data_IF_842789767913
#
_entry.id   IF_842789767913
#
_cell.length_a   1.000
_cell.length_b   1.000
_cell.length_c   1.000
_cell.angle_alpha   90.00
_cell.angle_beta   90.00
_cell.angle_gamma   90.00
#
_symmetry.space_group_name_H-M   'P 1'
#
loop_
_entity.id
_entity.type
_entity.pdbx_description
1 polymer ?
#
# COMPACT_ATOMS: atom_id res chain seq x y z
N UNK A 1 -70.70 72.97 -15.40
CA UNK A 1 -69.84 71.49 -16.52
C UNK A 1 -68.57 71.87 -15.63
N UNK A 2 -68.23 70.86 -14.68
CA UNK A 2 -66.85 70.87 -14.07
C UNK A 2 -66.41 70.24 -13.82
N UNK A 3 -65.15 70.00 -14.69
CA UNK A 3 -63.68 68.53 -14.96
C UNK A 3 -63.13 68.54 -14.13
N UNK A 4 -63.28 67.11 -13.90
CA UNK A 4 -62.28 66.09 -12.69
C UNK A 4 -60.95 66.09 -12.96
N UNK A 5 -59.87 66.58 -12.52
CA UNK A 5 -58.57 66.01 -12.45
C UNK A 5 -58.23 65.00 -11.70
N UNK A 6 -57.40 63.79 -12.23
CA UNK A 6 -57.04 62.90 -11.66
C UNK A 6 -55.61 63.10 -10.95
N UNK A 7 -55.69 62.49 -9.68
CA UNK A 7 -54.81 62.68 -8.68
C UNK A 7 -53.61 61.44 -9.26
N UNK A 8 -52.66 61.06 -9.55
CA UNK A 8 -51.27 60.45 -9.78
C UNK A 8 -51.00 60.01 -8.42
N UNK A 9 -51.44 58.96 -7.89
CA UNK A 9 -50.28 58.36 -6.71
C UNK A 9 -48.98 57.87 -7.33
N UNK A 10 -47.97 58.62 -6.65
CA UNK A 10 -46.81 57.91 -6.74
C UNK A 10 -46.51 56.97 -5.65
N UNK A 11 -46.12 55.57 -5.49
CA UNK A 11 -45.77 54.74 -5.40
C UNK A 11 -44.19 54.55 -5.38
N UNK A 12 -43.54 55.26 -3.78
CA UNK A 12 -42.35 54.85 -3.90
C UNK A 12 -42.14 53.27 -3.76
N UNK A 13 -41.63 52.56 -4.30
CA UNK A 13 -41.15 51.17 -4.32
C UNK A 13 -39.47 51.10 -3.58
N UNK A 14 -39.42 50.89 -1.95
CA UNK A 14 -38.23 51.01 -1.48
C UNK A 14 -37.58 49.82 -1.90
N UNK A 15 -36.40 49.62 -2.59
CA UNK A 15 -35.89 48.70 -2.68
C UNK A 15 -34.71 48.31 -1.13
N UNK A 16 -35.28 47.13 -0.79
CA UNK A 16 -34.45 46.76 0.33
C UNK A 16 -33.38 45.66 -0.27
N UNK A 17 -32.48 46.38 -0.47
CA UNK A 17 -30.92 45.80 -1.00
C UNK A 17 -30.52 44.44 0.31
N UNK A 18 -30.91 43.59 0.35
CA UNK A 18 -30.27 42.61 1.05
C UNK A 18 -29.00 42.24 0.63
N UNK A 19 -27.98 42.47 1.36
CA UNK A 19 -27.15 42.28 1.21
C UNK A 19 -26.60 41.04 1.92
N UNK A 20 -26.74 39.52 1.28
CA UNK A 20 -26.44 38.44 1.63
C UNK A 20 -25.37 38.82 2.14
N UNK A 21 -24.45 38.76 3.32
CA UNK A 21 -23.61 38.26 3.73
C UNK A 21 -22.70 36.93 3.39
N UNK A 22 -22.42 36.91 2.75
CA UNK A 22 -21.73 35.34 2.38
C UNK A 22 -20.09 35.57 3.44
N UNK A 23 -21.01 34.49 4.33
CA UNK A 23 -20.37 34.27 5.82
C UNK A 23 -19.14 33.34 4.69
N UNK A 24 -18.09 33.67 4.80
CA UNK A 24 -16.74 33.22 4.56
C UNK A 24 -16.43 31.55 5.41
N UNK A 25 -17.14 30.59 4.53
CA UNK A 25 -16.85 29.04 5.13
C UNK A 25 -15.11 29.38 5.65
N UNK A 26 -15.25 28.45 7.09
CA UNK A 26 -13.60 28.06 7.03
C UNK A 26 -13.18 27.86 5.71
N UNK A 27 -11.65 28.28 5.88
CA UNK A 27 -10.75 27.70 4.67
C UNK A 27 -10.84 26.18 4.89
N UNK A 28 -11.03 25.50 4.17
CA UNK A 28 -10.97 24.04 4.18
C UNK A 28 -9.87 23.66 5.10
N UNK A 29 -10.18 22.48 6.48
CA UNK A 29 -8.74 22.02 6.84
C UNK A 29 -7.67 21.39 5.65
N UNK A 30 -6.52 22.03 5.70
CA UNK A 30 -5.66 20.93 4.56
C UNK A 30 -5.65 19.84 5.03
N UNK A 31 -5.62 18.76 3.42
CA UNK A 31 -5.89 17.40 4.08
C UNK A 31 -4.97 16.94 4.31
N UNK A 32 -4.54 15.68 5.17
CA UNK A 32 -3.39 15.04 5.92
C UNK A 32 -1.97 14.89 5.00
N UNK A 33 -2.97 14.64 3.81
CA UNK A 33 -1.67 14.40 2.53
C UNK A 33 -0.51 15.32 2.27
N UNK A 34 -1.27 16.42 2.54
CA UNK A 34 -0.77 17.76 2.09
C UNK A 34 0.71 18.42 3.07
N UNK A 35 -0.23 18.24 4.51
CA UNK A 35 0.49 18.74 5.69
C UNK A 35 2.18 18.14 5.29
N UNK A 36 3.07 19.40 5.95
CA UNK A 36 4.32 19.54 5.20
C UNK A 36 4.83 19.76 3.81
N UNK A 37 3.94 20.27 2.69
CA UNK A 37 4.10 20.29 1.75
C UNK A 37 4.53 21.45 1.27
N UNK A 38 5.73 22.28 0.70
CA UNK A 38 6.02 23.22 0.87
C UNK A 38 5.85 24.20 -0.37
N UNK A 39 4.96 25.55 0.41
CA UNK A 39 5.07 26.33 -1.09
C UNK A 39 5.69 26.98 -2.19
N UNK A 40 6.10 26.19 -2.47
CA UNK A 40 7.42 26.60 -3.67
C UNK A 40 6.30 26.30 -5.35
N UNK A 41 6.58 26.86 -6.33
CA UNK A 41 5.89 26.29 -7.66
C UNK A 41 5.83 25.12 -7.85
N UNK A 42 7.51 24.30 -7.60
CA UNK A 42 7.59 23.11 -8.50
C UNK A 42 6.45 22.02 -7.35
N UNK A 43 6.29 22.22 -6.23
CA UNK A 43 5.62 21.35 -5.04
C UNK A 43 4.21 21.77 -5.80
N UNK A 44 3.93 23.19 -6.41
CA UNK A 44 2.38 22.79 -6.53
C UNK A 44 1.87 22.33 -8.05
N UNK A 45 3.11 22.18 -8.83
CA UNK A 45 3.26 21.24 -9.84
C UNK A 45 2.74 19.90 -10.11
N UNK A 46 3.40 19.46 -8.80
CA UNK A 46 3.07 18.11 -8.70
C UNK A 46 1.90 17.26 -8.25
N UNK A 47 1.56 16.64 -8.61
CA UNK A 47 0.13 15.71 -8.80
C UNK A 47 0.14 15.51 -7.03
N UNK A 48 -0.97 15.95 -6.55
CA UNK A 48 -1.20 15.52 -4.99
C UNK A 48 -1.63 13.80 -4.53
N UNK A 49 -2.05 13.59 -6.21
CA UNK A 49 -2.65 12.20 -6.34
C UNK A 49 -1.97 11.46 -7.17
N UNK A 50 -1.62 10.17 -6.06
CA UNK A 50 -1.28 8.94 -7.35
C UNK A 50 -1.53 9.26 -8.63
N UNK A 51 -0.89 8.27 -10.01
CA UNK A 51 -1.90 8.25 -11.00
C UNK A 51 -2.94 7.24 -10.94
N UNK A 52 -4.42 7.64 -11.41
CA UNK A 52 -5.07 6.69 -11.44
C UNK A 52 -4.68 5.18 -11.81
N UNK A 53 -5.29 3.89 -11.65
CA UNK A 53 -4.87 3.08 -13.00
C UNK A 53 -5.37 2.75 -13.99
N UNK A 54 -4.92 2.48 -14.75
CA UNK A 54 -5.23 2.65 -16.21
C UNK A 54 -5.19 0.85 -16.37
N UNK A 55 -6.34 0.37 -16.45
CA UNK A 55 -6.04 -1.02 -17.15
C UNK A 55 -5.76 -1.39 -18.83
N UNK A 56 -5.37 -1.76 -18.76
CA UNK A 56 -3.97 -2.12 -20.24
C UNK A 56 -4.30 -3.60 -20.81
N UNK A 57 -5.13 -3.46 -21.81
CA UNK A 57 -5.40 -4.74 -22.39
C UNK A 57 -3.90 -5.66 -22.79
N UNK A 58 -4.94 -7.13 -22.34
CA UNK A 58 -3.25 -7.82 -22.45
C UNK A 58 -2.36 -7.67 -23.45
N UNK A 59 -2.83 -7.43 -24.59
CA UNK A 59 -2.09 -7.78 -25.94
C UNK A 59 -0.70 -6.33 -25.71
N UNK A 60 -1.02 -5.37 -24.60
CA UNK A 60 0.00 -3.99 -24.79
C UNK A 60 0.05 -4.29 -23.29
N UNK A 61 0.27 -5.45 -22.61
CA UNK A 61 1.34 -4.86 -21.23
C UNK A 61 2.57 -5.37 -21.91
N UNK A 62 3.16 -4.42 -20.57
CA UNK A 62 4.66 -3.53 -20.65
C UNK A 62 5.91 -5.31 -20.63
N UNK A 63 5.51 -6.48 -20.56
CA UNK A 63 5.87 -7.91 -20.60
C UNK A 63 7.42 -7.41 -21.29
N UNK A 64 7.16 -7.14 -22.71
CA UNK A 64 8.57 -6.85 -23.34
C UNK A 64 9.40 -5.95 -23.33
N UNK A 65 9.38 -4.95 -22.13
CA UNK A 65 9.76 -3.83 -21.50
C UNK A 65 10.77 -4.31 -20.24
N UNK A 66 10.15 -5.00 -19.73
CA UNK A 66 11.04 -5.87 -18.37
C UNK A 66 12.41 -6.68 -18.69
N UNK A 67 12.99 -5.93 -18.33
CA UNK A 67 14.48 -6.40 -17.44
C UNK A 67 14.64 -7.12 -16.63
N UNK A 68 15.04 -8.27 -17.18
CA UNK A 68 15.11 -9.10 -15.18
C UNK A 68 17.05 -9.83 -15.81
N UNK A 69 17.87 -10.29 -14.99
CA UNK A 69 19.06 -11.25 -14.62
C UNK A 69 18.70 -12.28 -15.88
N UNK A 70 19.83 -12.89 -16.29
CA UNK A 70 19.88 -13.63 -17.20
C UNK A 70 19.08 -15.00 -16.46
N UNK A 71 18.68 -15.62 -17.45
CA UNK A 71 17.79 -17.29 -16.92
C UNK A 71 16.40 -16.97 -16.47
N UNK A 72 16.46 -16.13 -16.03
CA UNK A 72 14.45 -15.53 -15.52
C UNK A 72 13.97 -14.88 -17.07
N UNK A 73 12.53 -15.33 -16.68
CA UNK A 73 11.58 -15.05 -17.89
C UNK A 73 10.25 -14.48 -16.90
N UNK A 74 9.99 -13.71 -17.43
CA UNK A 74 8.76 -12.85 -17.15
C UNK A 74 7.32 -13.08 -18.21
N UNK A 75 5.86 -13.77 -17.93
CA UNK A 75 4.62 -13.39 -18.96
C UNK A 75 3.84 -12.85 -17.97
N UNK A 76 2.72 -12.42 -18.34
CA UNK A 76 1.02 -12.35 -18.22
C UNK A 76 0.64 -13.79 -17.83
N UNK A 77 0.19 -13.29 -16.34
CA UNK A 77 -0.04 -14.60 -16.08
C UNK A 77 -1.48 -14.58 -15.38
N UNK A 78 -2.12 -13.08 -15.24
CA UNK A 78 -3.75 -12.76 -15.03
C UNK A 78 -3.49 -11.52 -15.87
N UNK A 79 -4.52 -10.94 -16.30
CA UNK A 79 -5.22 -9.45 -16.64
C UNK A 79 -6.17 -9.00 -16.38
N UNK A 80 -6.70 -7.95 -16.22
CA UNK A 80 -8.76 -7.24 -16.25
C UNK A 80 -8.62 -7.26 -14.42
N UNK A 81 -7.13 -7.14 -13.66
CA UNK A 81 -7.55 -7.19 -12.08
C UNK A 81 -7.28 -6.03 -11.69
N UNK A 82 -8.65 -4.94 -12.06
CA UNK A 82 -8.14 -3.60 -11.60
C UNK A 82 -7.46 -3.07 -9.99
N UNK A 83 -6.76 -2.54 -10.28
CA UNK A 83 -6.16 -1.86 -9.07
C UNK A 83 -5.76 -3.35 -8.05
N UNK A 84 -4.40 -4.04 -8.68
CA UNK A 84 -4.56 -5.48 -8.21
C UNK A 84 -3.48 -4.85 -6.86
N UNK A 85 -4.06 -5.42 -5.25
CA UNK A 85 -2.77 -5.15 -4.36
C UNK A 85 -2.66 -6.58 -4.33
N UNK A 86 -2.94 -7.11 -3.14
CA UNK A 86 -1.92 -8.04 -2.24
C UNK A 86 -2.80 -9.79 -3.01
N UNK A 87 -1.87 -10.70 -3.31
CA UNK A 87 -1.81 -12.31 -3.19
C UNK A 87 -2.00 -12.75 -2.49
N UNK A 88 -2.77 -14.21 -2.43
CA UNK A 88 -2.63 -15.34 -1.56
C UNK A 88 -3.13 -16.36 -2.19
N UNK A 89 -2.53 -17.92 -1.99
CA UNK A 89 -2.82 -18.93 -2.64
C UNK A 89 -3.73 -19.88 -1.83
N UNK A 90 -4.64 -20.21 -1.83
CA UNK A 90 -5.68 -21.13 -1.17
C UNK A 90 -5.16 -22.38 -1.28
N UNK A 91 -5.49 -23.40 -0.69
CA UNK A 91 -5.22 -24.92 -0.59
C UNK A 91 -5.89 -25.54 -2.12
N UNK A 92 -6.10 -25.42 -2.21
CA UNK A 92 -7.31 -26.00 -4.08
C UNK A 92 -6.08 -25.04 -4.66
N UNK A 93 -5.29 -24.08 -4.78
CA UNK A 93 -4.75 -23.47 -5.64
C UNK A 93 -5.56 -22.25 -6.29
N UNK A 94 -6.79 -21.97 -5.80
CA UNK A 94 -6.98 -20.48 -5.98
C UNK A 94 -6.15 -19.24 -5.36
N UNK A 95 -5.81 -18.28 -6.42
CA UNK A 95 -5.24 -17.20 -6.23
C UNK A 95 -6.27 -16.25 -5.96
N UNK A 96 -6.14 -15.53 -4.53
CA UNK A 96 -7.32 -14.35 -3.76
C UNK A 96 -6.34 -13.03 -4.83
N UNK A 97 -6.80 -12.20 -5.10
CA UNK A 97 -6.35 -10.58 -4.98
C UNK A 97 -6.63 -9.70 -4.32
N UNK A 98 -6.79 -8.80 -3.58
CA UNK A 98 -7.13 -7.86 -3.43
C UNK A 98 -6.61 -6.74 -3.97
N UNK A 99 -7.87 -5.79 -3.86
CA UNK A 99 -7.55 -4.15 -4.79
C UNK A 99 -7.65 -3.12 -3.74
N UNK A 100 -7.65 -1.87 -4.18
CA UNK A 100 -7.59 -0.58 -3.56
C UNK A 100 -8.65 -0.10 -4.07
N UNK A 101 -8.86 1.07 -3.76
CA UNK A 101 -10.20 2.26 -3.09
C UNK A 101 -10.69 2.21 -4.99
N UNK A 102 -9.66 1.99 -5.91
CA UNK A 102 -10.75 2.01 -7.01
C UNK A 102 -11.77 0.71 -8.25
N UNK A 103 -10.80 0.02 -6.92
CA UNK A 103 -11.43 -1.64 -7.41
C UNK A 103 -12.58 -1.93 -6.52
N UNK A 104 -12.33 -1.63 -5.46
CA UNK A 104 -13.19 -2.10 -4.09
C UNK A 104 -13.70 -3.60 -4.33
N UNK A 105 -12.77 -4.70 -4.27
CA UNK A 105 -13.49 -5.79 -4.73
C UNK A 105 -12.24 -6.56 -3.86
N UNK A 106 -12.30 -8.48 -4.16
CA UNK A 106 -11.43 -9.45 -4.16
C UNK A 106 -11.91 -10.06 -4.87
N UNK A 107 -10.46 -10.51 -5.91
CA UNK A 107 -10.98 -11.91 -6.78
C UNK A 107 -10.43 -12.88 -6.63
N UNK A 108 -11.33 -14.07 -6.79
CA UNK A 108 -11.03 -15.59 -7.31
C UNK A 108 -10.32 -15.38 -8.60
N UNK A 109 -8.87 -16.16 -8.47
CA UNK A 109 -8.27 -16.58 -10.33
C UNK A 109 -8.03 -18.00 -9.97
N UNK A 110 -8.18 -18.94 -10.75
CA UNK A 110 -7.71 -20.35 -10.99
C UNK A 110 -6.68 -20.21 -11.40
N UNK A 111 -5.70 -20.91 -10.84
CA UNK A 111 -4.21 -21.28 -10.96
C UNK A 111 -4.07 -21.80 -12.48
N UNK A 112 -4.91 -22.85 -12.37
CA UNK A 112 -4.81 -23.47 -13.81
C UNK A 112 -6.27 -22.94 -15.17
N UNK A 113 -6.25 -22.89 -16.34
CA UNK A 113 -6.97 -22.78 -17.30
C UNK A 113 -6.54 -21.43 -18.08
N UNK A 114 -7.96 -20.87 -18.45
CA UNK A 114 -8.03 -19.20 -18.91
C UNK A 114 -7.51 -18.37 -17.63
N UNK A 115 -7.27 -18.49 -16.63
CA UNK A 115 -7.32 -17.36 -15.24
C UNK A 115 -7.63 -16.17 -15.43
N UNK A 116 -9.49 -16.68 -15.87
CA UNK A 116 -10.23 -15.27 -15.94
C UNK A 116 -10.63 -15.05 -14.89
N UNK A 117 -9.98 -14.04 -13.84
CA UNK A 117 -10.38 -12.75 -12.67
C UNK A 117 -12.11 -13.01 -12.54
N UNK A 118 -12.03 -13.74 -11.49
CA UNK A 118 -13.94 -13.93 -10.48
C UNK A 118 -14.18 -12.66 -9.42
N UNK A 119 -14.48 -12.08 -9.44
CA UNK A 119 -15.07 -11.67 -8.63
C UNK A 119 -16.12 -11.71 -7.67
N UNK A 120 -15.46 -12.17 -6.30
CA UNK A 120 -15.93 -13.06 -5.01
C UNK A 120 -16.58 -11.76 -4.00
N UNK A 121 -15.99 -11.05 -3.44
CA UNK A 121 -16.60 -9.84 -2.66
C UNK A 121 -16.44 -8.39 -3.63
N UNK A 122 -17.46 -7.82 -3.34
CA UNK A 122 -17.65 -6.53 -4.51
C UNK A 122 -17.92 -5.25 -3.33
N UNK A 123 -18.19 -3.95 -3.88
CA UNK A 123 -18.40 -3.12 -2.98
C UNK A 123 -17.47 -3.26 -1.49
N UNK A 124 -16.44 -2.97 -1.27
CA UNK A 124 -16.04 -3.09 0.13
C UNK A 124 -14.84 -2.38 -0.03
N UNK A 125 -15.10 -0.44 0.25
CA UNK A 125 -13.80 -0.06 0.42
C UNK A 125 -12.45 -0.35 1.07
N UNK A 126 -11.65 0.05 0.64
CA UNK A 126 -10.41 -0.45 0.81
C UNK A 126 -9.98 -1.76 1.21
N UNK A 127 -10.59 -2.75 0.57
CA UNK A 127 -10.39 -4.08 0.72
C UNK A 127 -8.61 -4.63 0.13
N UNK A 128 -7.83 -4.04 0.88
CA UNK A 128 -6.41 -4.35 0.49
C UNK A 128 -5.78 -5.40 1.05
N UNK A 129 -5.83 -5.82 2.41
CA UNK A 129 -5.36 -6.69 2.74
C UNK A 129 -5.95 -8.22 2.81
N UNK A 130 -4.95 -9.32 2.54
CA UNK A 130 -5.78 -10.77 2.65
C UNK A 130 -5.02 -11.42 2.67
N UNK A 131 -5.12 -12.46 3.78
CA UNK A 131 -4.22 -13.83 4.17
C UNK A 131 -4.94 -14.79 4.18
N UNK A 132 -4.63 -15.89 3.27
CA UNK A 132 -5.28 -17.16 3.49
C UNK A 132 -4.70 -18.17 4.65
N UNK A 133 -5.51 -18.88 5.58
CA UNK A 133 -4.91 -20.10 6.56
C UNK A 133 -5.99 -20.71 6.84
N UNK A 134 -5.82 -22.52 6.21
CA UNK A 134 -6.66 -23.22 6.90
C UNK A 134 -7.91 -23.18 6.28
N UNK A 135 -7.72 -22.95 4.87
CA UNK A 135 -9.24 -23.17 4.07
C UNK A 135 -10.14 -21.48 4.60
N UNK A 136 -9.74 -20.40 5.22
CA UNK A 136 -10.12 -19.68 5.73
C UNK A 136 -9.55 -18.42 4.60
N UNK A 137 -10.78 -17.33 4.53
CA UNK A 137 -9.77 -16.12 3.78
C UNK A 137 -9.84 -14.78 4.75
N UNK A 138 -9.27 -14.35 4.94
CA UNK A 138 -9.13 -13.10 5.90
C UNK A 138 -8.82 -11.43 5.43
N UNK A 139 -9.95 -10.69 5.80
CA UNK A 139 -9.98 -9.72 4.74
C UNK A 139 -9.67 -8.35 5.46
N UNK A 140 -8.67 -7.71 5.19
CA UNK A 140 -8.96 -6.20 5.91
C UNK A 140 -8.94 -5.24 5.12
N UNK A 141 -9.95 -4.02 5.26
CA UNK A 141 -10.74 -3.14 4.78
C UNK A 141 -9.96 -1.79 6.04
N UNK A 142 -10.37 -0.45 5.73
CA UNK A 142 -9.54 0.41 6.65
C UNK A 142 -10.29 0.11 8.39
N UNK A 143 -11.41 -0.40 8.00
CA UNK A 143 -12.25 -0.12 9.23
C UNK A 143 -12.30 -1.34 10.41
N UNK A 144 -12.40 -2.73 9.25
CA UNK A 144 -12.70 -4.01 9.59
C UNK A 144 -11.43 -5.01 9.43
N UNK A 145 -11.72 -5.72 10.07
CA UNK A 145 -11.03 -7.31 9.73
C UNK A 145 -12.12 -8.29 10.16
N UNK A 146 -12.50 -8.90 8.75
CA UNK A 146 -13.30 -10.12 8.31
C UNK A 146 -13.49 -11.25 8.54
N UNK A 147 -13.38 -12.28 8.77
CA UNK A 147 -12.79 -14.22 8.05
C UNK A 147 -14.05 -14.54 7.18
N UNK A 148 -13.50 -14.95 6.46
CA UNK A 148 -14.75 -16.30 5.23
C UNK A 148 -13.75 -17.19 5.43
N UNK A 149 -14.96 -18.16 5.96
CA UNK A 149 -14.58 -19.66 6.08
C UNK A 149 -14.99 -20.80 4.88
N UNK A 150 -14.34 -21.97 4.72
CA UNK A 150 -14.38 -22.60 3.83
C UNK A 150 -14.50 -21.60 2.19
N UNK A 151 -13.78 -20.59 2.11
CA UNK A 151 -13.91 -19.66 0.94
C UNK A 151 -13.88 -20.23 -0.44
N UNK A 152 -12.70 -21.58 -0.98
CA UNK A 152 -12.77 -22.17 -1.74
C UNK A 152 -14.10 -22.58 -2.64
N UNK A 153 -14.49 -22.99 -1.76
CA UNK A 153 -15.62 -23.91 -1.96
C UNK A 153 -17.19 -23.08 -2.01
N UNK A 154 -16.81 -21.96 -2.11
CA UNK A 154 -18.03 -20.76 -1.93
C UNK A 154 -17.79 -19.70 -2.59
N UNK A 155 -17.02 -20.04 -3.92
CA UNK A 155 -16.12 -18.68 -4.38
C UNK A 155 -17.73 -17.74 -5.29
N UNK A 156 -18.71 -18.65 -5.74
CA UNK A 156 -19.80 -17.84 -5.82
C UNK A 156 -21.11 -17.08 -5.16
N UNK A 157 -20.87 -17.61 -3.97
CA UNK A 157 -21.34 -16.96 -2.45
C UNK A 157 -20.68 -17.26 -1.30
N UNK A 158 -19.91 -16.45 -1.18
CA UNK A 158 -18.89 -16.37 -0.39
C UNK A 158 -19.84 -16.53 1.47
N UNK A 159 -20.90 -15.95 1.16
CA UNK A 159 -21.81 -16.16 2.44
C UNK A 159 -21.17 -14.41 3.75
N UNK A 160 -21.43 -14.39 4.94
CA UNK A 160 -21.55 -13.61 5.40
C UNK A 160 -20.24 -13.40 6.38
N UNK A 161 -19.07 -12.75 6.74
CA UNK A 161 -17.92 -12.81 6.89
C UNK A 161 -17.51 -13.31 8.81
N UNK A 162 -17.26 -13.69 9.42
CA UNK A 162 -17.56 -13.37 10.66
C UNK A 162 -16.65 -11.84 11.08
N UNK A 163 -17.18 -11.39 11.88
CA UNK A 163 -16.10 -10.26 12.01
C UNK A 163 -15.06 -10.26 13.39
N UNK A 164 -13.93 -10.31 13.61
CA UNK A 164 -12.64 -10.15 13.57
C UNK A 164 -12.47 -9.09 14.58
N UNK A 165 -12.01 -7.80 13.92
CA UNK A 165 -12.22 -6.68 14.76
C UNK A 165 -12.92 -5.56 13.61
N UNK A 166 -13.87 -4.55 14.41
CA UNK A 166 -14.11 -3.58 14.01
C UNK A 166 -14.17 -2.05 14.34
N UNK A 167 -13.04 -2.04 15.10
CA UNK A 167 -12.70 -0.76 16.03
C UNK A 167 -11.18 -0.29 15.12
N UNK A 168 -11.19 -0.80 13.98
CA UNK A 168 -9.93 -0.27 13.20
C UNK A 168 -10.02 1.31 13.09
N UNK A 169 -8.90 2.17 13.23
CA UNK A 169 -9.50 3.52 13.05
C UNK A 169 -9.17 3.78 11.60
N UNK A 170 -10.65 4.41 11.45
CA UNK A 170 -10.65 4.51 9.71
C UNK A 170 -9.92 5.88 9.15
N UNK A 171 -10.54 6.61 8.12
CA UNK A 171 -9.61 7.69 7.34
C UNK A 171 -9.25 7.05 6.04
N UNK A 172 -8.32 8.02 5.25
CA UNK A 172 -8.27 7.56 4.13
C UNK A 172 -6.42 7.75 3.86
N UNK A 173 -5.86 8.61 4.63
CA UNK A 173 -4.74 8.42 4.57
C UNK A 173 -4.05 6.97 5.26
N UNK A 174 -3.48 6.92 4.83
CA UNK A 174 -2.25 5.47 4.86
C UNK A 174 -3.60 3.74 5.31
N UNK A 175 -4.62 3.91 4.51
CA UNK A 175 -5.28 3.00 4.89
C UNK A 175 -5.49 1.50 4.48
N UNK A 176 -4.33 1.27 4.42
CA UNK A 176 -3.68 0.00 3.69
C UNK A 176 -3.88 -0.55 4.98
N UNK A 177 -4.37 -2.21 5.13
CA UNK A 177 -4.11 -3.20 6.18
C UNK A 177 -3.57 -4.26 5.44
N UNK A 178 -2.18 -4.22 5.45
CA UNK A 178 -1.49 -5.48 4.97
C UNK A 178 -1.83 -6.80 6.44
N UNK A 179 -2.30 -8.01 5.44
CA UNK A 179 -2.59 -9.34 6.60
C UNK A 179 -1.18 -10.37 6.41
N UNK A 180 -0.98 -11.07 7.67
CA UNK A 180 0.06 -12.01 7.85
C UNK A 180 -0.47 -12.88 9.04
N UNK A 181 -0.40 -14.47 8.57
CA UNK A 181 -0.54 -15.60 9.95
C UNK A 181 0.60 -16.01 9.85
N UNK A 182 1.24 -16.26 11.59
CA UNK A 182 2.04 -16.81 11.51
C UNK A 182 2.54 -16.97 13.21
N UNK A 183 1.98 -18.48 12.92
CA UNK A 183 2.42 -19.06 14.92
C UNK A 183 1.12 -19.44 15.60
N UNK A 184 -0.24 -19.05 14.76
CA UNK A 184 -1.71 -18.97 15.30
C UNK A 184 -1.97 -17.32 15.80
N UNK A 185 -1.29 -16.65 14.79
CA UNK A 185 -1.49 -15.02 15.12
C UNK A 185 -1.91 -14.10 13.77
N UNK A 186 -2.32 -13.23 13.67
CA UNK A 186 -2.75 -12.57 12.35
C UNK A 186 -2.14 -11.21 12.67
N UNK A 187 -1.50 -10.35 12.15
CA UNK A 187 0.02 -9.26 12.30
C UNK A 187 -1.34 -8.55 11.58
N UNK A 188 -0.85 -7.37 11.42
CA UNK A 188 -1.74 -6.50 10.71
C UNK A 188 -1.37 -5.03 10.73
N UNK A 189 -1.18 -4.06 10.05
CA UNK A 189 -0.66 -2.79 9.93
C UNK A 189 -1.85 -1.76 9.70
N UNK A 190 -0.93 -0.36 10.93
CA UNK A 190 -1.86 0.30 10.78
C UNK A 190 -0.96 1.73 10.48
N UNK A 191 -1.43 2.10 9.54
CA UNK A 191 -0.25 3.90 9.42
C UNK A 191 -0.85 4.92 9.73
N UNK A 192 0.05 5.93 9.50
CA UNK A 192 0.01 6.95 10.27
C UNK A 192 -1.39 8.05 9.80
N UNK A 193 -2.43 8.44 10.59
CA UNK A 193 -3.29 9.37 9.96
C UNK A 193 -3.15 10.51 9.05
N UNK A 194 -1.50 10.56 8.49
CA UNK A 194 -1.13 11.78 8.09
C UNK A 194 -0.21 11.84 7.39
N UNK A 195 0.41 12.88 6.89
CA UNK A 195 1.81 12.84 6.38
C UNK A 195 2.93 12.61 7.16
N UNK A 196 2.52 13.58 8.26
CA UNK A 196 3.55 14.00 8.86
C UNK A 196 2.49 14.79 10.43
N UNK A 197 2.40 13.80 11.79
CA UNK A 197 2.14 13.95 13.11
C UNK A 197 2.28 13.21 13.82
N UNK A 198 2.17 13.50 15.03
CA UNK A 198 2.30 12.70 16.72
C UNK A 198 0.58 12.30 16.76
N UNK A 199 1.30 10.37 15.89
CA UNK A 199 0.29 9.74 15.69
C UNK A 199 -0.31 9.09 17.59
N UNK A 200 -1.49 8.97 17.73
CA UNK A 200 -2.38 8.29 18.77
C UNK A 200 -1.84 6.81 18.77
N UNK A 201 -2.35 6.46 19.51
CA UNK A 201 -2.08 4.78 19.86
C UNK A 201 -2.41 3.58 18.88
N UNK A 202 -3.37 3.83 18.16
CA UNK A 202 -3.86 3.27 17.12
C UNK A 202 -3.34 3.56 15.61
N UNK A 203 -2.32 4.42 15.75
CA UNK A 203 -1.76 4.10 14.32
C UNK A 203 -0.28 4.19 14.35
N UNK A 204 0.35 4.24 13.53
CA UNK A 204 1.60 4.09 13.07
C UNK A 204 2.56 2.78 13.37
N UNK A 205 1.71 1.66 13.66
CA UNK A 205 1.99 0.68 14.44
C UNK A 205 1.63 -0.43 13.50
N UNK A 206 2.62 -1.90 13.97
CA UNK A 206 2.71 -3.21 13.31
C UNK A 206 1.61 -3.35 14.61
N UNK A 207 0.69 -4.11 14.51
CA UNK A 207 -0.16 -5.43 15.42
C UNK A 207 -0.26 -6.44 15.13
N UNK A 208 -0.37 -7.63 16.22
CA UNK A 208 -0.67 -8.51 16.06
C UNK A 208 -2.24 -9.11 16.78
N UNK A 209 -2.74 -10.14 16.79
CA UNK A 209 -4.19 -10.49 17.27
C UNK A 209 -4.30 -11.95 17.08
N UNK A 210 -5.14 -12.77 18.10
CA UNK A 210 -5.10 -13.98 17.74
C UNK A 210 -6.16 -14.36 16.64
N UNK A 211 -6.47 -15.54 15.77
CA UNK A 211 -7.01 -16.09 14.55
C UNK A 211 -8.57 -15.55 14.84
N UNK A 212 -9.28 -15.51 16.53
CA UNK A 212 -10.29 -14.97 16.79
C UNK A 212 -10.80 -13.50 16.86
N UNK A 213 -9.73 -12.98 16.92
CA UNK A 213 -9.37 -11.29 17.01
C UNK A 213 -9.47 -10.77 18.39
N UNK A 214 -9.06 -11.77 19.34
CA UNK A 214 -9.05 -11.25 20.53
C UNK A 214 -7.63 -11.19 21.25
N UNK A 215 -6.91 -10.71 22.01
CA UNK A 215 -5.11 -10.78 22.28
C UNK A 215 -4.81 -9.76 21.39
N UNK A 216 -5.21 -8.67 21.11
CA UNK A 216 -4.65 -7.34 20.42
C UNK A 216 -2.92 -6.95 20.81
N UNK A 217 -2.10 -7.61 20.45
CA UNK A 217 -0.54 -6.58 20.92
C UNK A 217 0.00 -5.89 19.93
N UNK A 218 0.32 -5.08 20.47
CA UNK A 218 1.60 -4.11 19.73
C UNK A 218 2.66 -4.45 19.23
N UNK A 219 3.29 -4.91 17.80
CA UNK A 219 4.82 -5.51 17.43
C UNK A 219 5.89 -4.51 17.35
N UNK A 220 5.45 -3.74 16.53
CA UNK A 220 6.65 -2.55 16.35
C UNK A 220 5.60 -1.05 16.40
N UNK A 221 6.60 -0.07 16.75
CA UNK A 221 5.88 1.44 16.71
C UNK A 221 6.72 2.60 16.09
N UNK A 222 6.45 3.48 15.67
CA UNK A 222 7.12 4.55 14.67
C UNK A 222 6.97 4.16 13.61
N UNK A 223 6.15 3.15 12.78
CA UNK A 223 6.19 2.65 11.30
C UNK A 223 4.67 3.89 10.79
N UNK A 224 6.02 4.64 10.11
CA UNK A 224 4.91 5.21 9.41
C UNK A 224 3.59 4.56 8.15
N UNK A 225 4.22 4.04 7.65
CA UNK A 225 3.18 3.29 6.28
C UNK A 225 3.92 2.11 5.46
N UNK A 226 3.77 1.10 6.57
CA UNK A 226 4.26 -0.23 5.99
C UNK A 226 2.75 -0.64 5.32
N UNK A 227 3.14 -1.40 3.94
CA UNK A 227 2.07 -2.03 2.93
C UNK A 227 2.20 -3.62 2.55
N UNK A 228 3.36 -4.06 3.38
CA UNK A 228 4.06 -5.18 3.10
C UNK A 228 5.45 -6.26 4.11
N UNK A 229 4.75 -7.07 4.84
CA UNK A 229 5.61 -7.36 5.71
C UNK A 229 5.87 -9.10 5.26
N UNK A 230 6.90 -9.86 5.59
CA UNK A 230 6.77 -11.13 6.07
C UNK A 230 7.77 -11.16 7.06
N UNK A 231 7.96 -12.94 7.18
CA UNK A 231 8.69 -13.14 8.22
C UNK A 231 10.34 -14.15 7.99
N UNK A 232 11.23 -14.04 7.98
CA UNK A 232 12.22 -14.45 8.02
C UNK A 232 11.95 -15.91 7.89
N UNK A 233 12.28 -16.93 7.16
CA UNK A 233 12.09 -18.12 7.44
C UNK A 233 13.50 -18.97 8.12
N UNK A 234 14.49 -17.88 8.57
CA UNK A 234 15.69 -18.85 9.64
C UNK A 234 15.26 -18.48 10.71
N UNK A 235 14.99 -16.93 11.15
CA UNK A 235 14.97 -16.52 12.32
C UNK A 235 13.42 -16.30 12.95
N UNK A 236 12.81 -16.61 12.16
CA UNK A 236 11.64 -15.93 12.56
C UNK A 236 11.22 -15.07 12.71
N UNK A 237 11.74 -13.60 12.49
CA UNK A 237 11.45 -12.07 12.60
C UNK A 237 11.09 -11.60 11.43
N UNK A 238 10.29 -10.66 12.00
CA UNK A 238 8.81 -10.01 11.22
C UNK A 238 10.47 -8.89 10.22
N UNK A 239 10.21 -8.85 9.32
CA UNK A 239 10.81 -7.52 8.43
C UNK A 239 9.55 -7.33 7.63
N UNK A 240 9.74 -5.73 7.61
CA UNK A 240 8.63 -5.01 6.44
C UNK A 240 9.68 -3.66 5.78
N UNK A 241 8.67 -3.59 4.71
CA UNK A 241 8.90 -1.96 4.08
C UNK A 241 8.01 -0.70 4.96
N UNK A 242 8.92 0.25 5.00
CA UNK A 242 8.25 1.69 5.40
C UNK A 242 8.42 2.88 4.45
N UNK A 243 7.29 2.96 4.44
CA UNK A 243 7.52 4.41 3.01
C UNK A 243 7.43 6.32 3.97
N UNK A 244 9.06 6.63 3.62
CA UNK A 244 9.02 7.68 4.30
C UNK A 244 7.89 9.20 4.10
N UNK A 245 8.30 9.86 4.99
CA UNK A 245 7.55 11.25 4.70
C UNK A 245 7.71 11.83 3.77
N UNK A 246 6.37 12.08 2.78
CA UNK A 246 6.40 13.20 2.03
C UNK A 246 7.02 14.51 2.39
N UNK A 247 7.75 15.33 0.88
CA UNK A 247 7.55 16.91 1.05
C UNK A 247 8.67 17.13 1.86
N UNK A 248 9.65 16.49 2.63
CA UNK A 248 10.93 16.93 2.60
C UNK A 248 11.84 17.39 1.98
N UNK A 249 11.78 16.88 1.12
CA UNK A 249 12.84 17.33 -0.18
C UNK A 249 12.87 16.18 -1.65
N UNK A 250 12.93 16.30 -2.90
CA UNK A 250 12.84 15.23 -4.05
C UNK A 250 14.09 14.22 -3.52
N UNK A 251 15.50 14.12 -2.65
CA UNK A 251 15.65 12.78 -2.59
C UNK A 251 15.99 12.45 -0.77
N UNK A 252 14.77 12.75 -0.45
CA UNK A 252 14.52 13.06 1.41
C UNK A 252 13.40 12.76 1.57
N UNK A 253 13.16 12.02 2.48
CA UNK A 253 13.27 10.75 3.32
C UNK A 253 13.83 9.21 2.21
N UNK A 254 14.50 8.72 1.95
CA UNK A 254 14.68 7.10 1.82
C UNK A 254 13.81 6.29 2.32
N UNK A 255 12.63 5.82 1.78
CA UNK A 255 12.19 4.30 2.11
C UNK A 255 13.06 3.66 2.90
N UNK A 256 12.40 2.74 3.92
CA UNK A 256 13.08 1.97 4.71
C UNK A 256 12.68 0.39 4.81
N UNK A 257 14.06 -0.17 4.87
CA UNK A 257 13.66 -1.94 4.67
C UNK A 257 13.98 -2.23 6.66
N UNK A 258 13.25 -2.77 7.79
CA UNK A 258 13.19 -3.01 8.87
C UNK A 258 12.72 -4.28 9.44
N UNK A 259 13.68 -4.49 10.39
CA UNK A 259 13.75 -6.28 11.11
C UNK A 259 12.88 -5.57 12.24
N UNK A 260 11.95 -6.70 12.75
CA UNK A 260 11.56 -6.34 14.59
C UNK A 260 12.64 -7.64 15.31
N UNK A 261 13.74 -7.29 16.12
CA UNK A 261 14.51 -8.44 16.48
C UNK A 261 14.33 -8.55 17.91
N UNK A 262 13.48 -7.56 18.37
CA UNK A 262 13.01 -7.83 20.19
C UNK A 262 11.70 -6.86 20.02
N UNK A 263 11.03 -7.42 21.29
CA UNK A 263 9.51 -6.29 21.28
C UNK A 263 9.66 -4.80 21.49
N UNK A 264 8.97 -4.11 21.34
CA UNK A 264 8.56 -2.98 21.88
C UNK A 264 9.41 -2.01 21.08
N UNK A 265 10.10 -2.16 19.61
CA UNK A 265 11.02 -1.54 19.08
C UNK A 265 10.15 -0.54 18.30
N UNK A 266 10.98 1.06 18.37
CA UNK A 266 10.29 1.76 17.80
C UNK A 266 11.21 2.23 16.59
N UNK A 267 10.69 2.40 15.23
CA UNK A 267 11.31 2.88 14.18
C UNK A 267 11.46 4.18 13.20
N UNK A 268 11.06 5.38 14.36
CA UNK A 268 11.73 6.43 14.58
C UNK A 268 10.27 7.53 14.43
N UNK A 269 9.93 7.08 13.05
CA UNK A 269 8.34 7.93 13.17
C UNK A 269 7.75 8.33 14.00
N UNK A 270 7.33 9.82 14.47
CA UNK A 270 7.46 10.83 13.50
C UNK A 270 8.92 11.57 13.23
N UNK A 271 10.00 11.15 14.09
CA UNK A 271 10.70 12.08 14.91
C UNK A 271 12.22 12.00 14.19
N UNK A 272 11.89 10.40 13.16
CA UNK A 272 13.06 10.21 12.51
C UNK A 272 12.77 9.60 11.70
N UNK A 273 13.77 10.04 10.45
CA UNK A 273 13.71 9.14 9.11
C UNK A 273 15.06 8.69 8.94
N UNK A 274 14.77 7.45 7.80
CA UNK A 274 16.14 6.68 7.68
C UNK A 274 17.47 6.23 8.54
N UNK A 275 16.87 6.19 9.71
CA UNK A 275 17.75 6.23 11.31
C UNK A 275 18.71 7.12 11.55
N UNK A 276 18.76 8.16 10.91
CA UNK A 276 19.42 9.58 10.77
C UNK A 276 19.34 11.04 10.77
N UNK A 277 17.98 10.96 9.85
CA UNK A 277 17.09 12.48 9.36
C UNK A 277 16.27 13.05 10.88
N UNK A 278 16.43 13.92 11.59
CA UNK A 278 15.65 14.34 12.56
C UNK A 278 14.41 15.35 11.94
N UNK A 279 13.42 15.04 12.14
CA UNK A 279 12.23 15.53 10.93
C UNK A 279 12.09 16.70 11.76
N UNK A 280 11.73 18.12 10.98
CA UNK A 280 12.15 19.16 11.12
C UNK A 280 10.74 19.85 11.87
N UNK A 281 10.21 18.98 12.19
CA UNK A 281 8.66 19.53 13.10
C UNK A 281 8.47 19.15 14.34
N UNK A 282 8.85 17.70 14.18
CA UNK A 282 8.71 16.60 14.93
C UNK A 282 9.79 16.26 16.14
N UNK A 283 11.08 16.39 15.25
CA UNK A 283 12.44 15.66 15.70
C UNK A 283 12.91 16.53 16.55
N UNK A 284 12.71 17.64 17.39
CA UNK A 284 13.15 18.74 18.26
C UNK A 284 13.69 18.23 19.28
N UNK A 285 14.42 18.32 20.12
CA UNK A 285 14.91 17.76 21.10
C UNK A 285 15.05 16.36 21.30
N UNK A 286 15.16 15.46 20.01
CA UNK A 286 15.05 13.99 19.95
C UNK A 286 16.40 13.41 18.92
N UNK A 287 17.12 12.27 19.62
CA UNK A 287 18.23 12.07 18.95
C UNK A 287 17.92 10.65 17.75
N UNK A 288 18.16 10.44 17.14
CA UNK A 288 17.73 9.34 15.90
C UNK A 288 18.27 8.24 16.56
N UNK A 289 19.28 8.41 17.05
CA UNK A 289 20.11 6.87 17.70
C UNK A 289 19.15 6.42 18.91
N UNK A 290 18.13 7.43 19.61
CA UNK A 290 17.13 6.22 20.53
C UNK A 290 16.03 5.44 19.78
N UNK A 291 16.00 5.55 18.24
CA UNK A 291 15.17 4.54 17.65
C UNK A 291 15.93 3.60 16.77
N UNK A 292 15.36 2.68 16.53
CA UNK A 292 16.06 1.72 15.93
C UNK A 292 16.40 1.88 14.42
N UNK A 293 17.62 1.67 13.73
CA UNK A 293 17.72 2.18 12.37
C UNK A 293 16.94 0.94 11.35
N UNK A 294 17.04 1.29 10.26
CA UNK A 294 16.46 0.69 9.27
C UNK A 294 17.72 -0.57 8.78
N UNK A 295 17.17 -1.82 8.53
CA UNK A 295 18.39 -2.85 7.93
C UNK A 295 18.87 -2.17 6.41
N UNK A 296 18.12 -1.76 5.50
CA UNK A 296 18.65 -0.90 4.85
C UNK A 296 17.98 0.23 4.05
N UNK A 297 18.44 1.02 3.05
CA UNK A 297 17.27 1.98 2.67
C UNK A 297 17.21 1.85 1.15
N UNK A 298 15.84 2.20 0.82
CA UNK A 298 14.97 1.60 -0.12
C UNK A 298 14.97 2.22 -1.25
N UNK A 299 15.74 3.82 -1.28
CA UNK A 299 15.19 4.46 -2.42
C UNK A 299 14.38 5.70 -1.44
N UNK A 300 15.13 6.90 -2.30
CA UNK A 300 14.24 8.17 -2.25
C UNK A 300 12.86 8.40 -2.49
N UNK A 301 11.43 8.12 -1.85
CA UNK A 301 9.96 7.98 -1.76
C UNK A 301 9.65 6.82 -3.03
N UNK A 302 10.36 5.58 -2.66
CA UNK A 302 10.30 4.67 -3.29
C UNK A 302 8.96 3.89 -3.62
N UNK A 303 7.91 4.06 -3.00
CA UNK A 303 7.23 4.20 -2.16
C UNK A 303 7.07 2.31 -2.05
N UNK A 304 7.99 1.53 -1.34
CA UNK A 304 8.10 0.28 -1.08
C UNK A 304 6.99 0.01 -0.18
N UNK A 305 6.46 -1.22 -1.31
CA UNK A 305 5.27 -1.99 -1.02
C UNK A 305 5.35 -3.48 -0.15
N UNK A 306 4.81 -4.37 -1.23
CA UNK A 306 4.81 -5.67 -0.98
C UNK A 306 6.20 -6.40 -0.49
N UNK A 307 6.41 -7.11 0.24
CA UNK A 307 7.56 -7.52 0.50
C UNK A 307 7.71 -9.74 0.57
N UNK A 308 8.16 -10.29 0.22
CA UNK A 308 8.50 -11.45 0.38
C UNK A 308 9.43 -12.39 0.17
N UNK A 309 10.06 -13.00 1.48
CA UNK A 309 11.14 -14.19 1.26
C UNK A 309 10.70 -15.06 0.56
N UNK A 310 11.55 -15.34 -0.54
CA UNK A 310 11.72 -16.23 -1.69
C UNK A 310 12.53 -17.89 -1.06
N UNK A 311 11.00 -19.17 -0.66
CA UNK A 311 11.37 -20.19 -0.44
C UNK A 311 11.04 -20.84 -1.04
N UNK A 312 11.21 -20.61 -2.51
CA UNK A 312 10.49 -21.72 -3.72
C UNK A 312 12.13 -22.26 -4.17
N UNK A 313 12.20 -23.19 -4.91
CA UNK A 313 13.10 -24.25 -5.57
C UNK A 313 13.36 -23.58 -6.99
N UNK A 314 12.33 -22.98 -7.88
CA UNK A 314 12.50 -22.50 -8.49
C UNK A 314 14.09 -21.61 -9.40
N UNK A 315 14.21 -20.72 -8.64
CA UNK A 315 14.90 -19.36 -8.77
C UNK A 315 16.63 -20.21 -8.37
N UNK A 316 17.58 -19.56 -8.74
CA UNK A 316 19.13 -20.05 -8.37
C UNK A 316 19.53 -20.02 -6.96
N UNK A 317 20.08 -21.34 -6.22
CA UNK A 317 20.34 -21.31 -5.14
C UNK A 317 20.66 -19.68 -4.31
N UNK A 318 21.20 -18.67 -4.81
CA UNK A 318 21.68 -17.44 -4.39
C UNK A 318 20.22 -16.36 -3.80
N UNK A 319 19.07 -16.72 -4.66
CA UNK A 319 17.39 -16.02 -4.13
C UNK A 319 16.81 -17.01 -3.27
N UNK A 320 17.37 -17.85 -2.49
CA UNK A 320 16.79 -18.57 -1.18
C UNK A 320 17.04 -17.74 0.08
N UNK A 321 16.04 -17.66 0.66
CA UNK A 321 15.85 -16.80 1.55
C UNK A 321 16.30 -15.54 1.46
N UNK A 322 16.03 -14.48 0.02
CA UNK A 322 16.64 -13.12 -0.03
C UNK A 322 15.03 -12.67 0.16
N UNK A 323 14.67 -11.58 -0.10
CA UNK A 323 13.20 -10.77 -0.04
C UNK A 323 13.22 -10.23 -1.41
N UNK A 324 12.43 -10.29 -2.28
CA UNK A 324 11.80 -9.51 -3.39
C UNK A 324 11.10 -8.17 -2.67
N UNK A 325 11.45 -7.23 -2.99
CA UNK A 325 10.60 -5.98 -2.74
C UNK A 325 10.17 -4.80 -3.77
N UNK A 326 8.30 -4.52 -3.53
CA UNK A 326 8.12 -3.89 -5.09
C UNK A 326 8.36 -2.79 -4.68
N UNK A 327 9.30 -1.76 -5.09
CA UNK A 327 8.99 -0.30 -5.19
C UNK A 327 8.12 0.13 -6.35
N UNK A 328 6.91 0.76 -5.84
CA UNK A 328 5.90 1.13 -6.16
C UNK A 328 5.92 2.37 -7.28
N UNK A 329 6.91 2.91 -6.73
CA UNK A 329 7.64 4.04 -7.54
C UNK A 329 6.94 5.30 -6.70
N UNK A 330 7.37 6.65 -7.32
CA UNK A 330 7.31 8.00 -6.41
C UNK A 330 5.55 8.73 -7.32
N UNK A 331 5.24 9.45 -6.00
CA UNK A 331 4.05 10.04 -6.76
C UNK A 331 4.70 11.61 -6.52
N UNK A 332 5.12 12.21 -5.60
CA UNK A 332 5.53 13.49 -5.11
C UNK A 332 7.43 13.24 -5.46
N UNK A 333 7.61 13.36 -6.35
CA UNK A 333 9.02 12.73 -7.09
C UNK A 333 8.88 13.64 -8.75
N UNK A 334 9.73 14.37 -8.87
CA UNK A 334 10.05 14.93 -10.40
C UNK A 334 10.59 13.79 -11.56
N UNK A 335 11.19 13.17 -10.82
CA UNK A 335 12.01 11.39 -11.49
C UNK A 335 11.33 10.59 -11.13
N UNK A 336 10.44 9.55 -11.95
CA UNK A 336 9.69 8.76 -11.54
C UNK A 336 10.53 7.47 -11.79
N UNK A 337 10.54 6.33 -10.93
CA UNK A 337 10.98 5.04 -11.20
C UNK A 337 10.11 4.11 -10.16
N UNK A 338 10.17 3.00 -11.04
CA UNK A 338 9.19 1.35 -10.43
C UNK A 338 10.52 0.49 -10.74
N UNK A 339 10.25 -0.70 -9.75
CA UNK A 339 11.00 -1.64 -10.22
C UNK A 339 11.08 -2.56 -8.59
N UNK A 340 11.24 -3.99 -9.03
CA UNK A 340 11.37 -4.98 -7.91
C UNK A 340 13.41 -5.12 -8.02
N UNK A 341 13.22 -4.87 -6.49
CA UNK A 341 14.64 -4.85 -5.91
C UNK A 341 15.02 -6.39 -5.00
N UNK A 342 15.96 -6.97 -5.21
CA UNK A 342 15.93 -7.71 -3.85
C UNK A 342 16.78 -7.36 -2.62
N UNK A 343 16.96 -7.92 -1.72
CA UNK A 343 17.72 -8.01 -0.46
C UNK A 343 17.89 -9.15 0.02
N UNK A 344 19.29 -9.09 0.26
CA UNK A 344 19.91 -10.49 1.09
C UNK A 344 20.45 -9.72 2.52
N UNK A 345 19.33 -10.09 4.11
CA UNK A 345 19.91 -10.38 5.12
C UNK A 345 21.67 -10.54 5.17
N UNK A 346 22.15 -9.87 6.12
CA UNK A 346 23.58 -9.88 6.12
C UNK A 346 23.99 -10.95 7.65
N UNK A 347 22.63 -11.39 8.35
CA UNK A 347 22.90 -11.84 9.56
C UNK A 347 23.11 -11.04 10.86
N UNK A 348 23.13 -9.85 10.92
CA UNK A 348 23.98 -9.00 11.60
C UNK A 348 22.97 -7.61 11.59
N UNK A 349 21.63 -7.52 10.99
CA UNK A 349 20.68 -6.64 11.38
C UNK A 349 20.74 -5.76 9.97
N UNK A 350 21.24 -5.64 8.98
CA UNK A 350 21.31 -5.53 8.03
C UNK A 350 20.92 -6.25 6.58
N UNK A 351 20.65 -5.79 5.34
CA UNK A 351 20.37 -5.99 4.12
C UNK A 351 21.59 -5.91 3.63
N UNK A 352 21.98 -6.66 2.24
CA UNK A 352 22.61 -5.64 0.77
C UNK A 352 20.99 -5.60 0.08
N UNK A 353 20.68 -4.74 -0.68
CA UNK A 353 19.95 -4.49 -1.73
C UNK A 353 20.48 -4.14 -3.38
N UNK A 354 19.34 -4.65 -4.16
CA UNK A 354 20.04 -4.57 -5.41
C UNK A 354 18.68 -4.68 -6.45
N UNK A 355 18.74 -3.77 -7.93
CA UNK A 355 17.65 -3.88 -8.61
C UNK A 355 17.40 -5.61 -8.92
N UNK A 356 15.86 -6.18 -9.04
CA UNK A 356 16.25 -7.35 -9.81
C UNK A 356 14.96 -7.56 -11.31
N UNK A 357 14.57 -7.00 -11.11
CA UNK A 357 13.17 -6.49 -12.18
C UNK A 357 12.93 -4.89 -12.43
N UNK A 358 13.14 -5.01 -13.99
CA UNK A 358 12.96 -3.09 -13.94
C UNK A 358 12.35 -3.00 -15.04
N UNK A 359 11.83 -1.66 -15.60
CA UNK A 359 11.12 -1.25 -17.40
C UNK A 359 9.72 -1.07 -16.73
N UNK A 360 9.54 -0.90 -15.18
CA UNK A 360 8.28 0.09 -14.99
C UNK A 360 7.97 1.08 -15.51
N UNK A 361 8.70 1.75 -15.86
CA UNK A 361 8.55 3.59 -16.15
C UNK A 361 9.45 3.48 -17.46
N UNK A 362 9.08 4.38 -18.86
CA UNK A 362 9.47 5.15 -19.68
C UNK A 362 9.58 6.18 -19.82
N UNK A 363 10.27 7.06 -20.24
CA UNK A 363 9.73 8.62 -20.82
C UNK A 363 9.21 9.43 -19.24
N UNK A 364 9.72 8.63 -18.32
CA UNK A 364 8.95 9.76 -17.19
C UNK A 364 7.63 8.77 -16.87
N UNK A 365 7.03 7.86 -17.42
CA UNK A 365 5.43 7.27 -17.32
C UNK A 365 5.79 6.15 -17.00
N UNK A 366 4.68 5.78 -15.75
CA UNK A 366 4.64 4.53 -15.66
C UNK A 366 3.70 3.59 -17.00
N UNK A 367 4.75 2.83 -17.03
CA UNK A 367 4.12 1.33 -17.56
C UNK A 367 3.27 0.30 -16.79
N UNK A 368 3.93 0.22 -15.68
CA UNK A 368 3.09 -0.58 -14.56
C UNK A 368 3.46 -0.13 -13.28
N UNK A 369 3.45 -0.58 -12.14
CA UNK A 369 3.58 -0.14 -11.23
C UNK A 369 3.63 -1.39 -9.98
N UNK A 370 4.81 -2.47 -9.47
CA UNK A 370 4.54 -3.80 -9.03
C UNK A 370 4.24 -3.50 -7.00
N UNK A 371 3.64 -4.06 -6.82
CA UNK A 371 3.07 -4.22 -5.38
C UNK A 371 3.18 -5.18 -4.41
N UNK A 372 2.53 -6.26 -4.65
CA UNK A 372 3.02 -7.95 -3.86
C UNK A 372 3.02 -9.00 -4.57
N UNK A 373 3.84 -10.04 -4.13
CA UNK A 373 4.35 -11.01 -4.15
C UNK A 373 3.70 -12.19 -3.89
N UNK A 374 3.47 -13.47 -4.63
CA UNK A 374 2.95 -14.82 -4.16
C UNK A 374 4.13 -15.91 -4.71
N UNK A 375 4.88 -16.39 -3.98
CA UNK A 375 5.60 -17.78 -4.42
C UNK A 375 4.64 -18.84 -4.41
N UNK A 376 4.49 -19.34 -5.85
CA UNK A 376 3.32 -20.69 -6.21
C UNK A 376 4.39 -21.62 -5.91
N UNK A 377 3.89 -23.03 -5.40
CA UNK A 377 4.28 -24.52 -5.25
C UNK A 377 4.99 -24.81 -6.68
N UNK A 378 5.11 -24.51 -7.49
CA UNK A 378 6.36 -24.29 -8.39
C UNK A 378 7.39 -24.09 -8.53
N UNK A 379 7.74 -22.76 -7.07
CA UNK A 379 8.48 -22.29 -6.85
C UNK A 379 8.79 -21.07 -7.99
N UNK A 380 7.97 -20.80 -9.21
CA UNK A 380 7.56 -19.48 -9.84
C UNK A 380 7.11 -18.30 -8.86
N UNK A 381 7.34 -17.03 -9.04
CA UNK A 381 7.00 -16.06 -8.09
C UNK A 381 5.87 -15.39 -8.83
N UNK A 382 4.67 -15.06 -8.43
CA UNK A 382 3.49 -14.12 -8.99
C UNK A 382 3.72 -12.43 -8.59
N UNK A 383 3.86 -11.68 -9.48
CA UNK A 383 3.59 -10.07 -8.92
C UNK A 383 2.37 -9.13 -9.49
N UNK A 384 1.72 -8.32 -8.36
CA UNK A 384 0.66 -7.91 -8.82
C UNK A 384 1.22 -6.58 -9.41
N UNK A 385 0.35 -6.03 -10.14
CA UNK A 385 0.46 -4.31 -10.77
C UNK A 385 -0.70 -3.71 -11.08
N UNK A 386 -0.70 -3.25 -9.63
CA UNK A 386 -2.38 -2.18 -9.78
C UNK A 386 -2.22 -1.03 -11.22
N UNK A 387 -1.52 -0.29 -11.61
CA UNK A 387 -1.40 0.31 -12.32
C UNK A 387 -2.06 -0.13 -13.48
N UNK A 388 -1.58 -1.19 -14.23
CA UNK A 388 -1.85 -1.84 -15.42
C UNK A 388 -3.22 -2.71 -15.04
N UNK A 389 -2.98 -2.95 -13.94
CA UNK A 389 -4.32 -4.47 -13.83
C UNK A 389 -3.93 -5.44 -14.11
N UNK A 390 -2.69 -5.92 -13.99
CA UNK A 390 -2.31 -7.30 -14.20
C UNK A 390 -1.70 -8.28 -12.76
N UNK A 391 -1.25 -9.36 -12.93
CA UNK A 391 -0.37 -10.26 -12.63
C UNK A 391 0.43 -10.80 -13.56
N UNK A 392 1.77 -10.49 -13.30
CA UNK A 392 2.57 -11.52 -14.02
C UNK A 392 3.39 -12.36 -13.11
N UNK A 393 4.09 -13.35 -13.94
CA UNK A 393 4.62 -14.78 -13.06
C UNK A 393 6.19 -14.52 -13.89
N UNK A 394 7.08 -14.54 -12.68
CA UNK A 394 8.67 -14.25 -12.87
C UNK A 394 8.87 -15.96 -12.68
N UNK A 395 9.75 -16.55 -13.46
CA UNK A 395 10.09 -18.07 -13.39
C UNK A 395 11.33 -18.14 -14.11
N UNK A 396 12.67 -19.02 -13.75
CA UNK A 396 13.58 -19.38 -13.83
C UNK A 396 13.58 -20.76 -14.76
N UNK A 397 14.09 -20.44 -16.42
CA UNK A 397 14.52 -21.57 -16.93
C UNK A 397 15.83 -22.45 -16.89
N UNK A 398 17.22 -21.69 -16.33
CA UNK A 398 18.03 -21.60 -16.57
C UNK A 398 18.83 -21.17 -18.07
N UNK A 399 19.92 -21.87 -18.16
CA UNK A 399 20.71 -21.71 -19.67
C UNK A 399 20.43 -22.83 -20.46
#
# INVERSE_FOLDING_TARGET
>A
MARLRPHAAIAALLCVAATAAWAQQPPAEEPGWAKGRPKTEAATRMAPVPSFPIPTAPDQLPTAKFKLPPGFKVETWASGVLDARSLRQGDKGTVFVSTLFVGNKVYAIAEKGDRKPKTIVDKTEFATGIEFHKGALYLATHKQIVRYDGIEDKLDNPGTPAVLNDKLPGGQDHSWRYLRVRDGKLYYAVGAPCNICDPDEAHARIFRMNLDGSGIETVARGVRNTVGFDFDPKTGNLWFTDNGRDWLSEDLPNDELNAVTKPDQHFGYPYCHQGNIADPEFGWGKNCGEFTKPAALLGPHAASLGLAFYNGKMFPTKYRGAMFIARHGPWNRTVKYADIAVAWPDGKGGAKVEPFMTGFVENNNYLGRPVDFLVLKDGSMLVSDDHAGAIYRISYGGR
#
